data_IF_537399030406
#
_entry.id   IF_537399030406
#
_cell.length_a   1.000
_cell.length_b   1.000
_cell.length_c   1.000
_cell.angle_alpha   90.00
_cell.angle_beta   90.00
_cell.angle_gamma   90.00
#
_symmetry.space_group_name_H-M   'P 1'
#
loop_
_entity.id
_entity.type
_entity.pdbx_description
1 polymer ?
#
# COMPACT_ATOMS: atom_id res chain seq x y z
N UNK A 1 -10.93 -12.84 21.51
CA UNK A 1 -10.07 -11.25 21.02
C UNK A 1 -8.63 -12.32 20.59
N UNK A 2 -8.58 -11.52 19.14
CA UNK A 2 -7.41 -11.82 18.70
C UNK A 2 -6.20 -11.06 19.34
N UNK A 3 -4.88 -11.64 19.55
CA UNK A 3 -4.01 -11.09 19.65
C UNK A 3 -3.87 -9.85 18.89
N UNK A 4 -3.26 -8.84 19.49
CA UNK A 4 -2.85 -7.27 19.27
C UNK A 4 -1.53 -7.58 17.99
N UNK A 5 -0.89 -8.42 18.41
CA UNK A 5 0.36 -9.13 17.81
C UNK A 5 -0.39 -9.49 16.21
N UNK A 6 -1.04 -10.69 16.29
CA UNK A 6 -1.90 -11.28 15.36
C UNK A 6 -2.82 -10.61 14.35
N UNK A 7 -3.13 -9.50 14.89
CA UNK A 7 -3.97 -8.20 14.20
C UNK A 7 -2.73 -7.70 13.46
N UNK A 8 -1.85 -7.06 13.93
CA UNK A 8 -0.65 -6.77 12.76
C UNK A 8 0.50 -6.74 12.43
N UNK A 9 0.24 -8.35 12.62
CA UNK A 9 0.85 -9.30 11.21
C UNK A 9 0.63 -9.28 10.00
N UNK A 10 -1.07 -9.76 10.35
CA UNK A 10 -1.84 -10.14 9.34
C UNK A 10 -2.12 -8.90 8.07
N UNK A 11 -1.82 -7.48 8.98
CA UNK A 11 -2.06 -6.22 7.70
C UNK A 11 -0.94 -6.03 7.29
N UNK A 12 0.17 -6.30 8.61
CA UNK A 12 1.35 -6.31 7.71
C UNK A 12 1.99 -7.37 6.71
N UNK A 13 1.56 -8.27 6.51
CA UNK A 13 1.82 -9.53 5.26
C UNK A 13 0.61 -8.82 4.25
N UNK A 14 -0.45 -8.15 4.56
CA UNK A 14 -1.25 -7.80 3.55
C UNK A 14 -1.06 -6.41 3.01
N UNK A 15 -0.31 -5.80 3.29
CA UNK A 15 0.17 -4.53 2.90
C UNK A 15 1.72 -4.97 2.20
N UNK A 16 2.57 -5.90 2.98
CA UNK A 16 3.79 -6.04 2.07
C UNK A 16 3.87 -6.50 0.66
N UNK A 17 2.60 -7.45 0.28
CA UNK A 17 2.97 -8.32 -0.58
C UNK A 17 2.60 -7.28 -1.95
N UNK A 18 1.22 -6.39 -1.98
CA UNK A 18 0.92 -5.26 -2.63
C UNK A 18 2.21 -4.56 -3.00
N UNK A 19 2.87 -4.06 -2.03
CA UNK A 19 4.12 -3.29 -1.42
C UNK A 19 4.85 -3.81 -2.73
N UNK A 20 5.36 -4.83 -2.66
CA UNK A 20 6.47 -5.38 -3.33
C UNK A 20 6.10 -5.77 -4.98
N UNK A 21 4.90 -6.44 -5.20
CA UNK A 21 4.25 -6.46 -6.29
C UNK A 21 4.65 -4.33 -6.81
N UNK A 22 4.14 -3.56 -6.31
CA UNK A 22 4.07 -2.41 -7.07
C UNK A 22 5.51 -2.44 -7.11
N UNK A 23 6.94 -2.56 -6.59
CA UNK A 23 7.99 -2.02 -6.71
C UNK A 23 8.87 -2.67 -7.75
N UNK A 24 7.92 -4.35 -7.81
CA UNK A 24 8.51 -5.02 -9.27
C UNK A 24 8.22 -4.59 -10.12
N UNK A 25 6.54 -4.28 -10.46
CA UNK A 25 6.24 -3.73 -11.31
C UNK A 25 6.35 -2.17 -12.03
N UNK A 26 6.96 -1.43 -11.13
CA UNK A 26 7.65 0.33 -11.74
C UNK A 26 8.50 -0.30 -11.49
N UNK A 27 9.74 -0.89 -11.37
CA UNK A 27 11.19 -1.07 -12.08
C UNK A 27 11.05 -2.37 -13.85
N UNK A 28 9.90 -2.31 -14.27
CA UNK A 28 9.79 -2.99 -15.31
C UNK A 28 9.09 -1.59 -16.36
N UNK A 29 9.22 -0.51 -16.09
CA UNK A 29 8.52 0.80 -16.50
C UNK A 29 9.29 2.05 -16.40
N UNK A 30 10.28 1.29 -16.13
CA UNK A 30 11.16 2.73 -15.94
C UNK A 30 11.55 3.70 -17.36
N UNK A 31 11.42 3.02 -18.69
CA UNK A 31 11.15 3.53 -20.04
C UNK A 31 10.29 4.36 -20.47
N UNK A 32 9.70 4.38 -19.65
CA UNK A 32 8.41 4.96 -19.93
C UNK A 32 8.22 6.63 -19.72
N UNK A 33 7.48 7.36 -20.52
CA UNK A 33 7.21 8.71 -20.11
C UNK A 33 6.88 9.38 -18.92
N UNK A 34 7.24 10.28 -17.98
CA UNK A 34 7.16 10.67 -16.91
C UNK A 34 5.69 10.66 -16.93
N UNK A 35 4.56 11.35 -17.83
CA UNK A 35 3.29 10.82 -17.13
C UNK A 35 3.02 9.57 -17.15
N UNK A 36 3.03 8.78 -17.98
CA UNK A 36 2.54 7.30 -17.91
C UNK A 36 2.92 6.44 -17.18
N UNK A 37 4.58 6.91 -16.29
CA UNK A 37 5.00 6.15 -15.22
C UNK A 37 3.91 6.93 -14.03
N UNK A 38 3.42 8.00 -14.03
CA UNK A 38 3.12 9.00 -12.64
C UNK A 38 1.87 8.11 -13.08
N UNK A 39 0.73 7.91 -13.89
CA UNK A 39 -0.49 7.40 -14.02
C UNK A 39 -0.53 6.10 -13.99
N UNK A 40 0.19 5.15 -14.93
CA UNK A 40 0.18 3.68 -13.88
C UNK A 40 0.86 3.79 -12.37
N UNK A 41 1.91 4.34 -12.08
CA UNK A 41 2.38 4.43 -10.33
C UNK A 41 0.85 4.21 -10.06
N UNK A 42 -0.04 5.67 -9.66
CA UNK A 42 -1.17 6.07 -9.03
C UNK A 42 -2.53 4.53 -9.10
N UNK A 43 -2.32 4.07 -10.86
CA UNK A 43 -3.66 3.08 -11.03
C UNK A 43 -3.20 2.01 -9.84
N UNK A 44 -1.70 1.46 -9.95
CA UNK A 44 -1.24 0.09 -9.60
C UNK A 44 -1.54 0.51 -7.71
N UNK A 45 -1.17 1.44 -7.15
CA UNK A 45 -1.00 1.82 -5.64
C UNK A 45 -2.82 1.68 -5.13
N UNK A 46 -3.71 1.96 -6.16
CA UNK A 46 -4.99 1.89 -5.96
C UNK A 46 -5.74 0.52 -6.10
N UNK A 47 -4.94 -0.13 -7.35
CA UNK A 47 -5.86 -1.73 -7.32
C UNK A 47 -5.16 -2.18 -6.53
N UNK A 48 -3.63 -2.64 -6.44
CA UNK A 48 -3.33 -3.48 -5.36
C UNK A 48 -3.25 -3.60 -4.07
N UNK A 49 -4.03 -2.30 -3.67
CA UNK A 49 -4.38 -2.22 -2.24
C UNK A 49 -5.59 -2.54 -2.40
N UNK A 50 -6.57 -1.88 -3.11
CA UNK A 50 -7.63 -2.15 -2.94
C UNK A 50 -8.27 -3.77 -3.19
N UNK A 51 -7.71 -4.43 -3.90
CA UNK A 51 -7.99 -6.00 -4.20
C UNK A 51 -7.13 -6.12 -2.77
N UNK A 52 -5.98 -6.71 -2.49
CA UNK A 52 -5.32 -7.14 -1.43
C UNK A 52 -6.32 -6.93 0.28
N UNK A 53 -6.41 -5.63 0.40
CA UNK A 53 -7.65 -5.07 1.48
C UNK A 53 -8.70 -5.56 0.89
N UNK A 54 -9.28 -5.83 0.13
CA UNK A 54 -10.94 -6.26 -0.16
C UNK A 54 -11.11 -7.87 0.26
N UNK A 55 -9.92 -8.05 0.12
CA UNK A 55 -9.75 -9.85 0.60
C UNK A 55 -9.69 -9.67 2.47
N UNK A 56 -8.48 -9.04 2.45
CA UNK A 56 -8.63 -8.78 4.13
C UNK A 56 -9.83 -8.69 4.67
N UNK A 57 -10.86 -8.04 4.16
CA UNK A 57 -12.27 -7.54 5.09
C UNK A 57 -12.54 -8.46 4.64
N UNK A 58 -12.79 -8.94 3.67
CA UNK A 58 -13.69 -10.24 3.30
C UNK A 58 -13.46 -11.43 4.29
N UNK A 59 -12.83 -11.77 5.16
CA UNK A 59 -12.01 -12.11 6.18
C UNK A 59 -12.06 -11.70 7.70
N UNK A 60 -12.37 -10.47 7.75
CA UNK A 60 -12.20 -9.40 8.65
C UNK A 60 -13.10 -8.86 8.88
N UNK A 61 -15.03 -8.68 8.71
CA UNK A 61 -15.65 -7.75 8.69
C UNK A 61 -15.72 -7.30 9.91
N UNK A 62 -15.41 -7.64 11.24
CA UNK A 62 -15.68 -7.09 12.51
C UNK A 62 -14.67 -5.84 12.54
N UNK A 63 -13.45 -6.13 12.44
CA UNK A 63 -12.12 -4.79 12.11
C UNK A 63 -12.86 -3.41 11.90
N UNK A 64 -12.41 -2.33 12.03
CA UNK A 64 -12.58 -0.83 11.82
C UNK A 64 -11.41 -0.66 10.67
N UNK A 65 -12.17 -0.58 9.51
CA UNK A 65 -11.93 0.13 8.54
C UNK A 65 -10.34 1.39 8.98
N UNK A 66 -10.69 2.14 9.50
CA UNK A 66 -9.96 3.33 9.89
C UNK A 66 -8.64 2.90 10.69
N UNK A 67 -8.84 1.78 11.46
CA UNK A 67 -7.64 1.21 12.39
C UNK A 67 -6.91 -0.10 11.88
N UNK A 68 -7.52 -0.59 10.74
CA UNK A 68 -6.82 -1.41 9.45
C UNK A 68 -5.76 -0.30 8.62
N UNK A 69 -6.46 0.61 8.07
CA UNK A 69 -5.61 1.66 7.03
C UNK A 69 -4.41 2.41 8.26
N UNK A 70 -4.79 2.83 9.00
CA UNK A 70 -4.01 3.31 10.23
C UNK A 70 -2.78 2.84 10.19
N UNK A 71 -2.39 1.16 10.53
CA UNK A 71 -1.94 0.24 10.94
C UNK A 71 -1.29 -0.22 9.90
N UNK A 72 -1.82 -0.50 8.35
CA UNK A 72 -1.12 -0.29 6.78
C UNK A 72 -0.07 0.48 6.44
N UNK A 73 -0.52 2.02 6.79
CA UNK A 73 0.21 2.90 6.68
C UNK A 73 1.63 3.21 7.04
N UNK A 74 1.76 2.60 8.26
CA UNK A 74 2.70 2.82 9.69
C UNK A 74 3.40 1.84 8.90
N UNK A 75 3.03 0.40 8.66
CA UNK A 75 3.90 -0.78 8.01
C UNK A 75 4.41 -0.65 6.67
N UNK A 76 3.38 0.18 5.84
CA UNK A 76 4.44 0.64 4.65
C UNK A 76 5.51 2.08 4.91
N UNK A 77 5.05 2.93 5.50
CA UNK A 77 6.46 3.82 6.02
C UNK A 77 7.90 3.30 6.56
N UNK A 78 7.61 1.93 7.11
CA UNK A 78 8.68 1.37 7.60
C UNK A 78 9.05 0.41 6.42
N UNK A 79 8.12 -0.40 5.41
CA UNK A 79 8.82 -0.29 4.53
C UNK A 79 9.63 -0.17 3.49
N UNK A 80 9.26 1.30 3.54
CA UNK A 80 9.62 2.68 2.65
C UNK A 80 11.35 2.41 3.13
N UNK A 81 11.57 2.92 4.82
CA UNK A 81 12.40 3.56 5.45
C UNK A 81 13.30 2.29 5.46
N UNK A 82 13.59 0.61 5.55
CA UNK A 82 14.08 -0.34 5.08
C UNK A 82 14.26 -0.30 3.50
N UNK A 83 13.64 -0.33 2.66
CA UNK A 83 13.98 -0.66 1.60
C UNK A 83 15.10 0.58 1.01
N UNK A 84 14.67 1.59 0.92
CA UNK A 84 15.74 2.57 0.28
C UNK A 84 16.63 2.80 1.45
N UNK A 85 16.86 2.66 2.95
CA UNK A 85 18.04 2.63 3.90
C UNK A 85 18.76 2.19 3.88
N UNK A 86 18.25 0.72 3.27
CA UNK A 86 19.46 -1.07 3.23
C UNK A 86 19.40 -1.53 2.36
N UNK A 87 18.45 -1.19 1.06
CA UNK A 87 18.54 -2.38 -0.08
C UNK A 87 18.62 -1.63 -1.48
N UNK A 88 17.91 -0.28 -1.81
CA UNK A 88 17.81 0.51 -3.13
C UNK A 88 19.66 1.38 -3.14
N UNK A 89 20.05 0.55 -4.00
CA UNK A 89 21.23 1.50 -4.69
C UNK A 89 20.75 2.52 -5.57
N UNK A 90 19.90 2.47 -6.29
CA UNK A 90 19.79 3.18 -7.54
C UNK A 90 19.61 5.12 -6.99
N UNK A 91 19.87 6.03 -8.23
CA UNK A 91 19.01 7.00 -8.48
C UNK A 91 17.39 7.46 -7.66
N UNK A 92 17.41 8.37 -6.49
CA UNK A 92 16.10 8.39 -6.01
C UNK A 92 15.39 9.71 -7.22
N UNK A 93 15.55 9.48 -8.37
CA UNK A 93 14.95 10.59 -9.13
C UNK A 93 13.73 10.38 -9.67
N UNK A 94 12.87 9.49 -8.66
CA UNK A 94 11.18 9.90 -8.46
C UNK A 94 10.61 10.12 -7.33
N UNK A 95 11.76 10.85 -6.22
CA UNK A 95 11.13 11.36 -5.06
C UNK A 95 11.03 12.91 -4.45
N UNK A 96 10.03 13.38 -5.60
CA UNK A 96 9.90 14.24 -5.06
C UNK A 96 8.69 14.08 -3.82
N UNK A 97 8.46 15.04 -3.27
CA UNK A 97 7.31 14.87 -2.18
C UNK A 97 5.93 15.20 -2.38
N UNK A 98 5.74 15.30 -3.35
CA UNK A 98 4.98 15.06 -4.08
C UNK A 98 4.55 13.74 -4.35
N UNK A 99 5.19 12.88 -5.15
CA UNK A 99 5.18 11.45 -5.35
C UNK A 99 5.61 10.20 -4.06
N UNK A 100 5.50 10.69 -3.25
CA UNK A 100 5.19 10.16 -1.90
C UNK A 100 4.12 10.22 -1.22
N UNK A 101 3.36 11.76 -1.29
CA UNK A 101 1.67 11.70 -0.34
C UNK A 101 0.82 11.44 -1.21
N UNK A 102 0.79 11.62 -2.83
CA UNK A 102 -0.11 11.16 -3.79
C UNK A 102 -0.17 9.37 -3.32
N UNK A 103 0.79 9.01 -3.42
CA UNK A 103 0.48 7.34 -3.13
C UNK A 103 0.16 7.15 -2.10
N UNK A 104 0.92 7.31 -0.58
CA UNK A 104 0.50 7.40 0.55
C UNK A 104 -1.61 7.47 0.23
N UNK A 105 -1.89 8.93 0.00
CA UNK A 105 -3.07 9.21 -0.11
C UNK A 105 -4.62 8.19 -0.85
N UNK A 106 -3.93 7.24 -1.66
CA UNK A 106 -4.52 6.85 -2.66
C UNK A 106 -4.40 5.24 -2.17
N UNK A 107 -3.24 4.88 -1.46
CA UNK A 107 -3.41 3.40 -1.07
C UNK A 107 -3.93 3.77 0.29
N UNK A 108 -3.80 5.13 1.06
CA UNK A 108 -5.24 5.29 2.39
C UNK A 108 -6.24 5.31 1.71
N UNK A 109 -6.65 6.10 1.26
CA UNK A 109 -8.42 5.99 0.21
C UNK A 109 -8.41 4.73 -0.11
N UNK A 110 -7.51 3.98 -0.79
CA UNK A 110 -8.21 2.31 -1.65
C UNK A 110 -8.42 1.55 -0.09
N UNK A 111 -8.00 1.36 0.74
CA UNK A 111 -7.83 0.38 1.63
C UNK A 111 -9.63 0.63 2.80
N UNK A 112 -9.22 2.20 3.26
CA UNK A 112 -10.54 2.22 3.87
C UNK A 112 -11.77 2.29 3.11
N UNK A 113 -11.56 2.88 1.82
CA UNK A 113 -13.20 2.71 0.78
C UNK A 113 -13.34 1.49 0.75
N UNK A 114 -12.59 0.07 0.36
CA UNK A 114 -12.71 -1.26 0.30
C UNK A 114 -13.43 -1.26 1.78
N UNK A 115 -12.82 -1.08 3.02
CA UNK A 115 -13.18 -1.49 4.39
C UNK A 115 -14.54 -1.27 4.07
N UNK A 116 -14.62 0.20 4.49
CA UNK A 116 -16.14 0.45 4.45
C UNK A 116 -17.52 0.01 3.28
N UNK A 117 -17.35 -0.56 2.52
CA UNK A 117 -17.50 -0.98 0.93
C UNK A 117 -18.07 -2.55 1.74
N UNK A 118 -17.25 -3.39 2.39
CA UNK A 118 -16.94 -4.58 2.78
C UNK A 118 -17.60 -4.61 4.28
N UNK A 119 -17.45 -4.11 5.36
CA UNK A 119 -18.00 -3.98 6.66
C UNK A 119 -18.73 -3.54 6.84
N UNK A 120 -19.89 -2.59 6.11
CA UNK A 120 -21.24 -2.58 6.27
C UNK A 120 -21.84 -2.40 5.38
N UNK A 121 -21.76 -3.65 4.26
CA UNK A 121 -22.65 -4.62 3.19
C UNK A 121 -23.12 -6.21 4.16
#
# INVERSE_FOLDING_TARGET
MRSKIVFIGTIAITAFIPWLLLLAGLSQITELSRLFFIVIHYLMNMALFAIAFGWYFKGHQKEDPFRVMAVALVCLVVFELVYFGFIYEGELWFLTYVDWIIPAFLVATSIYGVGKLTTHA
#
